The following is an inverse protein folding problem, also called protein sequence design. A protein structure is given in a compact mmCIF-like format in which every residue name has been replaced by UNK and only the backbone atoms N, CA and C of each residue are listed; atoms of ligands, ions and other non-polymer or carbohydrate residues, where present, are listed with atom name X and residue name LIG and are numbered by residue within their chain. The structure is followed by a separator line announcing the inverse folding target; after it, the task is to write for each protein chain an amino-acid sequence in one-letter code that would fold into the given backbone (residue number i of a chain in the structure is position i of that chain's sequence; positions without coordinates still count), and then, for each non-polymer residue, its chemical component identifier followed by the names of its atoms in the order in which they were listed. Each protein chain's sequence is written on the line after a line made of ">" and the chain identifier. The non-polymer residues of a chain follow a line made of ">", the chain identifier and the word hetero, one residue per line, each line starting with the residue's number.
data_IF_834608987593
#
_entry.id   IF_834608987593
#
_cell.length_a   1.000
_cell.length_b   1.000
_cell.length_c   1.000
_cell.angle_alpha   90.00
_cell.angle_beta   90.00
_cell.angle_gamma   90.00
#
_symmetry.space_group_name_H-M   'P 1'
#
loop_
_entity.id
_entity.type
_entity.pdbx_description
1 polymer ?
#
# COMPACT_ATOMS: atom_id res chain seq x y z
N UNK A 1 -9.38 9.91 -18.16
CA UNK A 1 -8.58 10.34 -16.97
C UNK A 1 -7.89 8.71 -16.20
N UNK A 2 -6.47 9.14 -16.48
CA UNK A 2 -5.37 8.14 -15.95
C UNK A 2 -5.45 7.64 -14.98
N UNK A 3 -5.57 6.27 -14.39
CA UNK A 3 -5.58 5.84 -12.95
C UNK A 3 -3.97 6.01 -13.15
N UNK A 4 -3.53 6.28 -11.82
CA UNK A 4 -2.17 6.29 -11.48
C UNK A 4 -1.99 5.37 -10.44
N UNK A 5 -2.99 4.75 -10.00
CA UNK A 5 -2.28 3.66 -9.12
C UNK A 5 -3.54 2.43 -9.55
N UNK A 6 -2.55 0.82 -9.44
CA UNK A 6 -3.63 0.03 -9.29
C UNK A 6 -3.24 -0.63 -7.97
N UNK A 7 -4.27 -0.99 -7.47
CA UNK A 7 -3.49 -1.92 -6.08
C UNK A 7 -4.24 -3.51 -6.08
N UNK A 8 -3.54 -4.54 -5.99
CA UNK A 8 -3.95 -5.71 -5.56
C UNK A 8 -3.71 -6.71 -4.34
N UNK A 9 -4.54 -7.62 -4.07
CA UNK A 9 -4.58 -8.03 -2.51
C UNK A 9 -4.58 -9.79 -2.65
N UNK A 10 -3.41 -10.24 -1.92
CA UNK A 10 -3.48 -11.80 -1.83
C UNK A 10 -3.28 -12.17 -0.38
N UNK A 11 -4.23 -13.07 0.58
CA UNK A 11 -4.01 -13.49 1.41
C UNK A 11 -3.41 -14.88 1.14
N UNK A 12 -2.01 -15.03 2.51
CA UNK A 12 -1.25 -16.12 2.40
C UNK A 12 -1.59 -16.30 3.45
N UNK A 13 -0.78 -17.91 3.83
CA UNK A 13 -0.84 -18.54 4.66
C UNK A 13 0.56 -17.66 6.06
N UNK A 14 -0.10 -17.19 7.15
CA UNK A 14 0.66 -16.10 7.97
C UNK A 14 0.67 -14.68 7.51
N UNK A 15 0.35 -14.11 6.42
CA UNK A 15 0.72 -12.90 5.74
C UNK A 15 -0.47 -12.51 4.60
N UNK A 16 -0.49 -10.85 4.92
CA UNK A 16 -1.16 -10.28 3.64
C UNK A 16 -0.15 -9.69 2.48
N UNK A 17 -0.71 -10.50 1.55
CA UNK A 17 0.60 -9.32 0.34
C UNK A 17 -0.34 -8.62 -0.58
N UNK A 18 0.10 -6.90 -0.36
CA UNK A 18 -0.58 -5.92 -1.21
C UNK A 18 0.54 -5.89 -2.41
N UNK A 19 0.24 -5.69 -3.71
CA UNK A 19 0.82 -5.17 -4.91
C UNK A 19 0.40 -4.05 -5.25
N UNK A 20 1.24 -3.00 -5.99
CA UNK A 20 0.57 -1.90 -6.45
C UNK A 20 1.53 -1.70 -8.31
N UNK A 21 0.92 -1.05 -8.83
CA UNK A 21 1.12 -1.20 -10.30
C UNK A 21 1.08 0.68 -10.60
N UNK A 22 1.99 1.42 -10.85
CA UNK A 22 1.58 2.44 -11.42
C UNK A 22 2.54 3.97 -10.31
N UNK A 23 1.97 4.75 -10.22
CA UNK A 23 3.00 5.75 -9.46
C UNK A 23 2.22 6.12 -8.20
N UNK A 24 2.98 6.41 -7.08
CA UNK A 24 2.76 6.68 -5.75
C UNK A 24 3.56 7.64 -5.23
N UNK A 25 2.35 8.56 -5.65
CA UNK A 25 2.46 10.34 -5.54
C UNK A 25 1.57 11.12 -4.58
N UNK A 26 1.37 12.25 -4.93
CA UNK A 26 0.79 13.23 -3.86
C UNK A 26 -1.27 12.78 -4.02
N UNK A 27 -1.35 12.26 -5.58
CA UNK A 27 -2.49 12.04 -5.95
C UNK A 27 -2.80 10.69 -5.54
N UNK A 28 -1.82 9.66 -5.51
CA UNK A 28 -2.49 8.56 -5.09
C UNK A 28 -2.53 7.97 -3.44
N UNK A 29 -1.58 8.70 -2.80
CA UNK A 29 -1.23 8.47 -1.84
C UNK A 29 -2.07 7.91 -0.71
N UNK A 30 -3.43 8.60 -0.81
CA UNK A 30 -4.53 8.15 0.31
C UNK A 30 -5.51 6.96 0.25
N UNK A 31 -5.33 6.72 -1.15
CA UNK A 31 -5.81 5.69 -2.72
C UNK A 31 -5.10 4.62 -1.74
N UNK A 32 -3.82 4.45 -2.18
CA UNK A 32 -2.72 3.59 -1.27
C UNK A 32 -3.31 3.13 -0.08
N UNK A 33 -3.42 4.22 1.29
CA UNK A 33 -3.59 3.92 2.88
C UNK A 33 -5.19 3.16 2.84
N UNK A 34 -6.19 4.33 1.75
CA UNK A 34 -7.21 3.22 2.16
C UNK A 34 -7.44 1.64 1.34
N UNK A 35 -6.76 1.44 0.55
CA UNK A 35 -6.97 0.47 -0.06
C UNK A 35 -6.41 -0.82 0.83
N UNK A 36 -5.63 -0.48 1.41
CA UNK A 36 -4.47 -1.49 2.36
C UNK A 36 -5.66 -1.90 3.60
N UNK A 37 -5.96 0.01 4.22
CA UNK A 37 -7.13 0.05 5.19
C UNK A 37 -8.60 -1.06 5.34
N UNK A 38 -8.84 -1.17 3.72
CA UNK A 38 -10.01 -1.90 3.44
C UNK A 38 -9.75 -3.19 3.66
N UNK A 39 -8.81 -3.86 3.10
CA UNK A 39 -8.07 -5.49 3.58
C UNK A 39 -8.39 -5.66 4.74
N UNK A 40 -7.75 -4.87 5.68
CA UNK A 40 -6.85 -5.01 6.96
C UNK A 40 -8.29 -5.97 7.49
N UNK A 41 -7.41 -7.04 8.80
CA UNK A 41 -8.37 -7.63 9.50
C UNK A 41 -7.83 -7.51 10.57
N UNK A 42 -9.23 -7.93 11.75
CA UNK A 42 -8.89 -7.74 13.34
C UNK A 42 -7.58 -8.76 13.91
N UNK A 43 -7.55 -9.82 13.20
CA UNK A 43 -5.85 -10.77 13.75
C UNK A 43 -4.88 -9.91 13.14
N UNK A 44 -3.85 -9.59 13.82
CA UNK A 44 -2.82 -9.25 13.47
C UNK A 44 -1.84 -9.79 12.99
N UNK A 45 -1.22 -9.37 11.81
CA UNK A 45 -0.61 -10.14 10.67
C UNK A 45 0.60 -9.33 9.73
N UNK A 46 1.45 -9.84 9.67
CA UNK A 46 2.54 -9.46 8.84
C UNK A 46 1.80 -8.78 6.94
N UNK A 47 2.62 -7.87 7.03
CA UNK A 47 1.76 -7.27 5.64
C UNK A 47 3.61 -7.31 4.69
N UNK A 48 3.02 -7.54 3.57
CA UNK A 48 4.02 -7.23 2.81
C UNK A 48 3.46 -6.63 1.51
N UNK A 49 3.99 -5.55 1.26
CA UNK A 49 4.11 -4.82 0.11
C UNK A 49 5.05 -4.39 -1.13
N UNK A 50 4.50 -5.12 -1.98
CA UNK A 50 5.11 -5.46 -3.16
C UNK A 50 5.11 -3.71 -4.25
N UNK A 51 5.97 -3.07 -4.54
CA UNK A 51 6.65 -2.27 -4.96
C UNK A 51 6.70 -2.27 -6.05
N UNK A 52 7.19 -3.37 -6.97
CA UNK A 52 8.17 -3.71 -7.67
C UNK A 52 8.09 -3.22 -9.07
N UNK A 53 6.59 -3.00 -9.63
CA UNK A 53 5.69 -2.51 -10.51
C UNK A 53 5.47 -0.81 -10.12
N UNK A 54 6.10 -0.39 -9.28
CA UNK A 54 5.83 0.89 -9.23
C UNK A 54 6.81 2.00 -9.71
N UNK A 55 6.24 2.76 -11.28
CA UNK A 55 7.10 3.59 -11.86
C UNK A 55 7.94 4.71 -11.40
N UNK A 56 7.02 5.45 -10.23
CA UNK A 56 7.61 6.61 -9.67
C UNK A 56 7.39 6.87 -8.37
N UNK A 57 8.07 7.33 -7.13
CA UNK A 57 7.74 7.88 -5.94
C UNK A 57 8.22 9.06 -5.62
N UNK A 58 7.34 9.85 -5.47
CA UNK A 58 7.55 11.33 -4.44
C UNK A 58 7.92 11.72 -3.01
N UNK A 59 8.16 12.41 -2.68
CA UNK A 59 8.06 12.51 -1.42
C UNK A 59 6.76 12.41 -0.55
N UNK A 60 5.31 12.71 -1.33
CA UNK A 60 4.42 12.88 -0.86
C UNK A 60 4.37 10.60 -0.48
N UNK A 61 4.51 9.99 -1.58
CA UNK A 61 4.53 8.55 -1.58
C UNK A 61 5.15 7.72 -0.44
N UNK A 62 6.75 8.36 -0.37
CA UNK A 62 7.36 7.61 1.04
C UNK A 62 6.63 8.28 1.93
N UNK A 63 6.14 9.39 2.20
CA UNK A 63 4.99 9.69 3.56
C UNK A 63 4.26 8.95 3.87
N UNK A 64 3.40 8.60 2.46
CA UNK A 64 2.65 7.44 2.81
C UNK A 64 2.87 6.10 3.61
N UNK A 65 4.01 5.41 2.88
CA UNK A 65 4.85 4.23 3.20
C UNK A 65 5.58 4.95 4.67
N UNK A 66 5.95 5.86 4.71
CA UNK A 66 6.22 6.37 6.34
C UNK A 66 5.14 6.28 7.57
N UNK A 67 3.80 6.53 7.27
CA UNK A 67 2.70 6.52 8.24
C UNK A 67 2.02 4.98 8.21
N UNK A 68 2.56 4.16 7.30
CA UNK A 68 1.15 2.91 7.07
C UNK A 68 2.65 2.22 7.81
N UNK A 69 4.04 1.98 8.02
CA UNK A 69 4.68 1.68 9.09
C UNK A 69 4.65 1.83 10.19
N UNK A 70 4.22 3.44 10.68
CA UNK A 70 3.97 3.72 12.36
C UNK A 70 2.53 3.02 12.33
N UNK A 71 1.61 2.98 11.35
CA UNK A 71 0.36 2.42 11.90
C UNK A 71 0.33 0.41 12.43
N UNK A 72 1.74 0.17 11.87
CA UNK A 72 1.83 -1.37 11.72
C UNK A 72 2.83 -1.37 12.75
N UNK A 73 3.58 -0.92 13.45
CA UNK A 73 4.18 -0.87 14.40
C UNK A 73 3.90 -0.41 15.70
N UNK A 74 2.22 -0.41 15.66
CA UNK A 74 1.61 0.05 17.17
C UNK A 74 0.51 -0.92 17.45
#
# INVERSE_FOLDING_TARGET
>A
MTVSLRGGFEQQVGCMVFSFTGQLDAYSDKQFLSFIADHLTRTPQPLVIDLSRIDFIDSSGLGALVQLAKQCND
#
